data_IF_199776412341
#
_entry.id   IF_199776412341
#
_cell.length_a   1.000
_cell.length_b   1.000
_cell.length_c   1.000
_cell.angle_alpha   90.00
_cell.angle_beta   90.00
_cell.angle_gamma   90.00
#
_symmetry.space_group_name_H-M   'P 1'
#
loop_
_entity.id
_entity.type
_entity.pdbx_description
1 polymer ?
#
# COMPACT_ATOMS: atom_id res chain seq x y z
N UNK A 1 -18.43 9.60 12.94
CA UNK A 1 -19.18 10.77 12.08
C UNK A 1 -20.03 10.49 10.97
N UNK A 2 -21.23 11.15 10.91
CA UNK A 2 -22.62 10.70 9.86
C UNK A 2 -22.06 11.65 8.98
N UNK A 3 -22.54 11.31 7.36
CA UNK A 3 -22.97 11.64 6.80
C UNK A 3 -23.44 13.29 7.13
N UNK A 4 -24.19 13.42 7.48
CA UNK A 4 -25.25 14.61 7.56
C UNK A 4 -24.37 15.66 9.07
N UNK A 5 -23.30 14.82 9.20
CA UNK A 5 -21.86 16.09 10.33
C UNK A 5 -21.39 16.56 9.33
N UNK A 6 -20.59 15.60 8.27
CA UNK A 6 -19.30 16.19 7.35
C UNK A 6 -20.29 17.58 6.60
N UNK A 7 -21.77 17.18 6.31
CA UNK A 7 -21.92 18.40 5.41
C UNK A 7 -22.42 19.33 6.25
N UNK A 8 -22.80 19.51 7.64
CA UNK A 8 -22.83 20.80 8.57
C UNK A 8 -21.92 21.52 8.26
N UNK A 9 -20.29 20.52 8.70
CA UNK A 9 -19.27 21.20 8.76
C UNK A 9 -18.75 21.74 7.91
N UNK A 10 -19.51 21.58 6.25
CA UNK A 10 -18.86 21.93 5.03
C UNK A 10 -19.31 23.43 5.41
N UNK A 11 -20.60 23.64 5.59
CA UNK A 11 -21.60 24.92 5.61
C UNK A 11 -21.32 26.36 6.27
N UNK A 12 -19.83 25.84 7.08
CA UNK A 12 -18.94 26.82 8.21
C UNK A 12 -18.10 27.09 7.74
N UNK A 13 -17.99 26.75 6.37
CA UNK A 13 -16.83 27.64 5.86
C UNK A 13 -17.16 29.05 5.42
N UNK A 14 -15.96 29.91 5.90
CA UNK A 14 -16.25 31.40 5.77
C UNK A 14 -16.63 32.06 4.11
N UNK A 15 -17.41 32.82 4.15
CA UNK A 15 -17.92 33.65 3.04
C UNK A 15 -17.38 34.02 1.97
N UNK A 16 -15.45 34.32 2.36
CA UNK A 16 -14.94 34.58 1.05
C UNK A 16 -14.44 33.70 0.42
N UNK A 17 -14.22 32.40 0.77
CA UNK A 17 -13.99 31.04 -0.40
C UNK A 17 -14.83 30.75 -0.98
N UNK A 18 -16.51 31.03 -1.04
CA UNK A 18 -17.23 30.75 -1.72
C UNK A 18 -17.28 31.92 -2.70
N UNK A 19 -16.78 33.15 -2.70
CA UNK A 19 -16.66 34.34 -3.62
C UNK A 19 -15.84 34.06 -4.81
N UNK A 20 -14.23 33.37 -4.44
CA UNK A 20 -13.27 32.61 -4.78
C UNK A 20 -13.63 31.65 -6.05
N UNK A 21 -14.36 30.98 -5.62
CA UNK A 21 -14.31 30.08 -6.40
C UNK A 21 -15.39 30.13 -7.40
N UNK A 22 -16.60 31.32 -7.16
CA UNK A 22 -17.36 31.72 -8.11
C UNK A 22 -16.88 32.41 -9.34
N UNK A 23 -15.80 33.69 -9.12
CA UNK A 23 -14.86 34.35 -9.77
C UNK A 23 -13.41 33.74 -11.00
N UNK A 24 -13.41 32.39 -10.15
CA UNK A 24 -12.58 31.31 -11.01
C UNK A 24 -13.21 30.35 -11.82
N UNK A 25 -14.65 30.13 -11.48
CA UNK A 25 -15.46 29.44 -12.39
C UNK A 25 -16.19 30.53 -13.84
N UNK A 26 -16.51 31.50 -13.56
CA UNK A 26 -16.85 32.50 -14.19
C UNK A 26 -15.93 33.09 -15.00
N UNK A 27 -14.59 33.15 -14.41
CA UNK A 27 -13.33 33.58 -16.06
C UNK A 27 -13.25 31.82 -16.46
N UNK A 28 -13.09 31.03 -16.30
CA UNK A 28 -13.10 29.65 -16.65
C UNK A 28 -13.94 29.79 -17.61
N UNK A 29 -15.19 29.78 -17.53
CA UNK A 29 -16.81 30.01 -18.50
C UNK A 29 -16.03 31.47 -19.52
N UNK A 30 -15.97 31.78 -19.39
CA UNK A 30 -15.25 33.40 -20.30
C UNK A 30 -14.33 32.57 -21.26
N UNK A 31 -13.35 32.54 -20.71
CA UNK A 31 -12.49 31.64 -21.54
C UNK A 31 -12.69 30.45 -22.69
N UNK A 32 -13.55 29.69 -22.48
CA UNK A 32 -14.05 29.18 -23.02
C UNK A 32 -15.01 29.49 -24.28
N UNK A 33 -15.54 30.42 -24.33
CA UNK A 33 -15.87 31.02 -25.57
C UNK A 33 -15.31 32.21 -26.49
N UNK A 34 -13.82 32.38 -25.43
CA UNK A 34 -13.06 33.47 -26.59
C UNK A 34 -12.32 32.53 -28.17
N UNK A 35 -11.58 33.58 -28.49
CA UNK A 35 -10.84 32.39 -29.49
C UNK A 35 -9.67 31.95 -28.97
N UNK A 36 -9.25 33.31 -27.74
CA UNK A 36 -8.21 33.15 -26.97
C UNK A 36 -8.17 31.77 -25.80
N UNK A 37 -9.56 31.19 -25.90
CA UNK A 37 -9.53 30.04 -24.40
C UNK A 37 -9.41 29.17 -25.41
N UNK A 38 -10.00 28.94 -26.76
CA UNK A 38 -9.59 27.49 -27.71
C UNK A 38 -8.35 27.48 -27.79
N UNK A 39 -7.45 28.73 -27.85
CA UNK A 39 -5.82 28.26 -28.59
C UNK A 39 -5.70 27.85 -26.81
N UNK A 40 -5.46 27.96 -25.75
CA UNK A 40 -4.87 27.34 -24.63
C UNK A 40 -5.63 26.18 -24.45
N UNK A 41 -6.73 25.78 -24.48
CA UNK A 41 -7.19 24.45 -24.65
C UNK A 41 -6.75 23.13 -25.94
N UNK A 42 -6.08 23.85 -26.24
CA UNK A 42 -5.58 23.49 -27.54
C UNK A 42 -3.58 23.25 -27.38
N UNK A 43 -3.55 24.13 -26.67
CA UNK A 43 -1.71 24.16 -26.21
C UNK A 43 -2.10 22.91 -24.85
N UNK A 44 -2.76 22.74 -24.16
CA UNK A 44 -2.49 22.01 -22.89
C UNK A 44 -2.74 20.00 -22.78
N UNK A 45 -2.52 20.13 -24.27
CA UNK A 45 -2.63 18.46 -24.88
C UNK A 45 -0.66 18.03 -24.90
N UNK A 46 -0.10 18.69 -24.10
CA UNK A 46 1.28 17.54 -23.62
C UNK A 46 0.83 16.25 -23.03
N UNK A 47 0.64 15.20 -23.74
CA UNK A 47 0.86 13.93 -22.92
C UNK A 47 1.84 14.00 -22.41
N UNK A 48 1.99 14.30 -21.01
CA UNK A 48 2.92 13.82 -20.20
C UNK A 48 2.73 12.08 -19.99
N UNK A 49 3.56 11.73 -21.19
CA UNK A 49 3.93 10.28 -21.73
C UNK A 49 4.40 9.69 -20.15
N UNK A 50 3.65 9.38 -19.03
CA UNK A 50 4.19 8.68 -18.43
C UNK A 50 3.94 7.28 -18.86
N UNK A 51 5.41 6.57 -18.95
CA UNK A 51 6.04 5.87 -18.73
C UNK A 51 4.61 4.45 -18.52
N UNK A 52 4.09 3.64 -19.35
CA UNK A 52 3.26 2.20 -19.60
C UNK A 52 3.75 1.84 -17.94
N UNK A 53 2.93 1.34 -17.62
CA UNK A 53 2.97 0.03 -16.40
C UNK A 53 3.98 -0.86 -16.95
N UNK A 54 5.12 -1.90 -16.56
CA UNK A 54 5.47 -3.31 -17.53
C UNK A 54 4.20 -3.86 -17.01
N UNK A 55 3.24 -3.92 -15.96
CA UNK A 55 2.17 -4.90 -15.78
C UNK A 55 1.15 -4.43 -15.17
N UNK A 56 -0.11 -4.73 -15.94
CA UNK A 56 -1.36 -4.50 -15.17
C UNK A 56 -2.36 -5.64 -14.89
N UNK A 57 -3.34 -5.18 -13.43
CA UNK A 57 -3.95 -5.96 -13.65
C UNK A 57 -5.73 -5.41 -12.67
N UNK A 58 -6.64 -5.30 -13.13
CA UNK A 58 -7.79 -5.34 -12.19
C UNK A 58 -8.36 -6.44 -11.54
N UNK A 59 -9.36 -6.66 -10.77
CA UNK A 59 -9.98 -7.57 -9.76
C UNK A 59 -10.64 -7.06 -9.47
N UNK A 60 -12.01 -7.90 -9.54
CA UNK A 60 -12.96 -8.14 -8.54
C UNK A 60 -12.64 -8.34 -7.34
N UNK A 61 -12.72 -8.39 -6.27
CA UNK A 61 -12.20 -8.33 -4.94
C UNK A 61 -12.96 -10.29 -4.29
N UNK A 62 -14.21 -10.12 -4.36
CA UNK A 62 -15.25 -10.91 -4.23
C UNK A 62 -15.04 -12.33 -5.01
N UNK A 63 -15.60 -12.42 -6.35
CA UNK A 63 -15.06 -13.23 -7.48
C UNK A 63 -13.96 -13.52 -7.89
N UNK A 64 -12.53 -12.79 -7.63
CA UNK A 64 -11.69 -13.20 -8.24
C UNK A 64 -11.55 -12.53 -9.59
N UNK A 65 -12.68 -12.40 -10.35
CA UNK A 65 -12.99 -12.22 -11.57
C UNK A 65 -11.81 -10.91 -11.92
N UNK A 66 -10.90 -11.18 -13.50
CA UNK A 66 -10.41 -10.70 -13.67
C UNK A 66 -11.23 -9.38 -14.63
N UNK A 67 -10.78 -8.11 -14.53
CA UNK A 67 -12.15 -6.60 -15.13
C UNK A 67 -10.74 -6.60 -16.19
N UNK A 68 -9.78 -6.74 -15.80
CA UNK A 68 -8.59 -6.25 -16.82
C UNK A 68 -7.15 -6.66 -16.60
N UNK A 69 -6.17 -7.00 -17.77
CA UNK A 69 -5.10 -7.58 -17.52
C UNK A 69 -4.43 -6.93 -18.74
N UNK A 70 -3.23 -6.28 -18.38
CA UNK A 70 -1.77 -6.13 -19.36
C UNK A 70 -0.97 -6.86 -18.81
N UNK A 71 -0.59 -7.62 -19.46
CA UNK A 71 0.95 -8.60 -19.14
C UNK A 71 1.00 -9.37 -17.45
N UNK A 72 -0.13 -9.43 -17.13
CA UNK A 72 -0.30 -9.83 -15.56
C UNK A 72 0.61 -10.83 -15.32
N UNK A 73 0.13 -11.83 -16.08
CA UNK A 73 1.40 -12.88 -15.98
C UNK A 73 2.82 -12.83 -15.73
N UNK A 74 3.47 -11.65 -16.13
CA UNK A 74 5.14 -11.29 -16.14
C UNK A 74 5.45 -11.37 -14.65
N UNK A 75 6.62 -12.14 -14.49
CA UNK A 75 7.36 -12.41 -13.15
C UNK A 75 7.56 -11.28 -13.01
N UNK A 76 8.28 -9.88 -12.31
CA UNK A 76 8.37 -8.64 -12.08
C UNK A 76 8.88 -8.77 -10.43
N UNK A 77 9.70 -7.33 -10.33
CA UNK A 77 10.10 -7.18 -8.93
C UNK A 77 9.11 -6.55 -8.36
N UNK A 78 8.53 -6.54 -7.09
CA UNK A 78 7.37 -5.92 -6.65
C UNK A 78 7.61 -4.74 -5.54
N UNK A 79 8.65 -4.77 -5.14
CA UNK A 79 9.15 -3.62 -4.14
C UNK A 79 8.66 -4.13 -3.16
N UNK A 80 8.36 -2.89 -2.33
CA UNK A 80 7.06 -2.63 -1.11
C UNK A 80 5.89 -3.35 -1.53
N UNK A 81 5.33 -3.31 -1.86
CA UNK A 81 3.95 -4.32 -2.36
C UNK A 81 4.07 -5.66 -1.87
N UNK A 82 5.55 -5.88 -1.60
CA UNK A 82 5.89 -7.22 -0.73
C UNK A 82 5.02 -7.00 0.71
N UNK A 83 4.84 -6.45 1.25
CA UNK A 83 4.94 -5.74 2.73
C UNK A 83 3.28 -6.09 2.87
N UNK A 84 2.45 -6.30 1.87
CA UNK A 84 0.80 -6.45 1.61
C UNK A 84 1.15 -8.35 2.37
N UNK A 85 1.45 -9.08 1.68
CA UNK A 85 2.01 -10.49 2.02
C UNK A 85 2.58 -10.33 3.57
N UNK A 86 3.80 -9.86 3.77
CA UNK A 86 4.58 -9.51 4.79
C UNK A 86 3.34 -9.47 6.27
N UNK A 87 2.34 -8.16 5.77
CA UNK A 87 1.44 -8.42 6.65
C UNK A 87 0.29 -8.79 7.19
N UNK A 88 -0.37 -10.16 6.18
CA UNK A 88 -1.03 -10.77 6.01
C UNK A 88 -0.26 -12.18 6.76
N UNK A 89 0.85 -12.31 6.33
CA UNK A 89 1.62 -13.39 7.18
C UNK A 89 1.94 -13.51 8.43
N UNK A 90 2.42 -11.74 8.87
CA UNK A 90 2.24 -12.05 10.37
C UNK A 90 1.16 -11.82 11.11
N UNK A 91 0.24 -11.61 10.51
CA UNK A 91 -1.28 -11.73 10.77
C UNK A 91 -1.83 -13.31 11.34
N UNK A 92 -1.43 -14.16 10.37
CA UNK A 92 -1.73 -15.14 10.29
C UNK A 92 -1.21 -16.50 11.29
N UNK A 93 0.11 -15.67 11.41
CA UNK A 93 1.08 -16.57 12.42
C UNK A 93 1.19 -15.72 13.75
N UNK A 94 0.87 -15.11 14.30
CA UNK A 94 0.66 -13.88 15.89
C UNK A 94 -0.52 -14.42 16.33
N UNK A 95 -0.58 -14.74 17.83
CA UNK A 95 -1.63 -15.16 18.61
C UNK A 95 -2.14 -14.16 19.15
N UNK A 96 -1.41 -12.79 19.58
CA UNK A 96 -1.65 -11.53 19.71
C UNK A 96 -1.04 -10.82 19.36
N UNK A 97 -1.49 -9.95 18.44
CA UNK A 97 -1.15 -8.68 17.53
C UNK A 97 -0.39 -7.66 19.06
N UNK A 98 -1.08 -7.50 19.90
CA UNK A 98 -0.73 -6.32 21.69
C UNK A 98 0.39 -7.10 22.23
N UNK A 99 1.01 -7.96 21.56
CA UNK A 99 2.02 -8.31 22.01
C UNK A 99 3.55 -7.90 22.16
N UNK A 100 3.96 -7.18 23.21
CA UNK A 100 5.35 -6.87 22.80
C UNK A 100 6.93 -7.29 22.66
N UNK A 101 7.47 -6.80 21.98
CA UNK A 101 8.56 -7.79 22.38
C UNK A 101 10.06 -6.40 21.74
N UNK A 102 11.00 -6.55 22.27
CA UNK A 102 12.28 -5.89 22.03
C UNK A 102 13.00 -5.89 20.45
N UNK A 103 13.13 -4.99 20.01
CA UNK A 103 13.49 -4.91 18.45
C UNK A 103 15.16 -5.32 18.73
N UNK A 104 15.06 -6.36 17.89
CA UNK A 104 16.63 -7.34 17.78
C UNK A 104 17.49 -6.16 16.84
N UNK A 105 18.88 -6.18 17.23
CA UNK A 105 19.69 -5.10 16.30
C UNK A 105 19.69 -5.83 15.04
N UNK A 106 19.83 -6.67 14.69
CA UNK A 106 19.25 -7.22 12.80
C UNK A 106 18.47 -6.64 12.47
N UNK A 107 17.06 -6.08 12.84
CA UNK A 107 16.44 -5.30 11.96
C UNK A 107 17.00 -3.76 12.19
N UNK A 108 17.36 -3.41 12.30
CA UNK A 108 18.40 -1.92 12.79
C UNK A 108 19.40 -1.97 11.96
N UNK A 109 18.68 -0.42 10.68
CA UNK A 109 19.28 0.07 9.85
C UNK A 109 19.79 -0.61 8.42
N UNK A 110 18.23 -1.09 8.33
CA UNK A 110 17.90 -1.80 7.06
C UNK A 110 17.86 -0.70 5.90
N UNK A 111 18.47 -1.26 4.82
CA UNK A 111 18.15 0.05 3.74
C UNK A 111 17.09 0.21 3.00
N UNK A 112 16.24 1.39 2.80
CA UNK A 112 15.72 2.01 2.22
C UNK A 112 14.60 3.03 3.63
N UNK A 113 13.81 2.70 3.41
CA UNK A 113 12.18 3.28 3.86
C UNK A 113 12.35 2.54 5.42
N UNK A 114 12.27 3.85 6.33
CA UNK A 114 12.48 3.02 7.40
C UNK A 114 11.77 4.56 8.85
N UNK A 115 11.28 3.66 9.94
CA UNK A 115 10.61 4.08 11.01
C UNK A 115 11.59 4.32 12.12
N UNK A 116 13.07 4.01 11.79
CA UNK A 116 14.21 4.08 12.52
C UNK A 116 14.25 3.46 14.26
N UNK A 117 14.04 2.37 14.17
CA UNK A 117 13.75 1.33 14.94
C UNK A 117 15.40 1.53 15.54
N UNK A 118 14.99 1.53 17.25
CA UNK A 118 16.62 1.40 17.80
C UNK A 118 16.40 -0.09 18.54
N UNK A 119 17.49 -0.88 18.48
CA UNK A 119 18.01 -1.97 19.33
C UNK A 119 17.75 -1.52 20.40
N UNK A 120 16.58 -2.37 20.95
CA UNK A 120 16.47 -2.45 22.85
C UNK A 120 14.96 -1.73 23.31
N UNK A 121 14.31 -1.25 21.76
CA UNK A 121 13.14 -0.53 21.82
C UNK A 121 12.33 -1.54 21.84
N UNK A 122 10.72 -1.27 22.37
CA UNK A 122 9.80 -2.49 22.63
C UNK A 122 8.69 -1.61 22.10
N UNK A 123 8.24 -2.37 21.00
CA UNK A 123 6.57 -2.41 20.53
C UNK A 123 5.93 -3.84 20.29
N UNK A 124 4.55 -3.59 20.00
CA UNK A 124 3.97 -4.24 20.06
C UNK A 124 3.70 -4.76 18.33
N UNK A 125 3.46 -5.83 18.23
CA UNK A 125 3.08 -6.41 16.66
C UNK A 125 2.52 -5.57 15.87
N UNK A 126 0.57 -5.08 16.62
CA UNK A 126 0.12 -3.76 16.05
C UNK A 126 1.21 -2.27 15.58
N UNK A 127 1.90 -1.77 16.60
CA UNK A 127 2.90 -0.40 16.25
C UNK A 127 3.46 -0.81 15.01
N UNK A 128 4.10 -2.37 14.92
CA UNK A 128 5.56 -2.22 13.37
C UNK A 128 4.58 -2.69 12.53
N UNK A 129 3.19 -3.75 12.57
CA UNK A 129 2.00 -3.44 11.47
C UNK A 129 2.23 -2.39 10.38
N UNK A 130 1.51 -1.28 11.58
CA UNK A 130 1.36 0.16 11.28
C UNK A 130 2.40 1.01 10.70
N UNK A 131 3.91 1.12 11.23
CA UNK A 131 4.81 1.65 10.55
C UNK A 131 5.17 0.47 9.74
N UNK A 132 5.02 -0.74 9.32
CA UNK A 132 5.08 -1.74 7.56
C UNK A 132 4.42 -1.05 6.90
N UNK A 133 2.85 -0.80 7.13
CA UNK A 133 1.85 -0.61 5.95
C UNK A 133 1.51 1.36 5.88
N UNK A 134 1.42 2.23 6.68
CA UNK A 134 1.61 3.12 6.46
C UNK A 134 2.78 3.98 6.67
N UNK A 135 4.02 3.83 6.75
CA UNK A 135 5.75 3.92 6.46
C UNK A 135 6.65 3.34 5.53
N UNK A 136 6.06 1.99 5.47
CA UNK A 136 6.84 1.68 4.75
C UNK A 136 7.95 0.74 5.08
N UNK A 137 8.27 0.85 6.85
CA UNK A 137 9.01 0.28 7.01
C UNK A 137 10.08 -0.94 7.06
N UNK A 138 11.28 -0.96 6.27
CA UNK A 138 11.96 -2.30 5.90
C UNK A 138 12.20 -2.81 7.69
N UNK A 139 13.20 -1.90 8.42
CA UNK A 139 13.30 -2.13 9.82
C UNK A 139 11.83 -2.91 10.46
N UNK A 140 10.89 -2.01 10.29
CA UNK A 140 9.48 -2.79 11.04
C UNK A 140 8.91 -4.44 9.95
N UNK A 141 9.78 -4.58 8.59
CA UNK A 141 9.44 -5.57 7.96
C UNK A 141 10.09 -7.10 8.74
N UNK A 142 11.36 -6.80 8.54
CA UNK A 142 13.13 -7.62 9.64
C UNK A 142 12.35 -7.72 11.21
N UNK A 143 12.03 -6.73 11.69
CA UNK A 143 12.02 -6.69 13.46
C UNK A 143 10.55 -7.76 13.15
N UNK A 144 9.35 -7.74 12.61
CA UNK A 144 7.96 -8.86 12.65
C UNK A 144 8.72 -10.03 12.14
N UNK A 145 9.51 -10.02 11.38
CA UNK A 145 10.05 -11.66 10.72
C UNK A 145 10.61 -12.43 11.16
N UNK A 146 11.62 -12.04 12.48
CA UNK A 146 12.44 -12.14 13.18
C UNK A 146 11.43 -12.62 14.03
N UNK A 147 10.70 -11.97 14.64
CA UNK A 147 9.99 -12.25 15.81
C UNK A 147 8.69 -13.06 15.97
N UNK A 148 8.51 -13.45 14.49
CA UNK A 148 7.25 -14.50 14.11
C UNK A 148 7.84 -15.97 14.01
N UNK A 149 9.19 -15.70 13.21
CA UNK A 149 9.47 -16.89 12.80
C UNK A 149 11.47 -17.10 13.40
N UNK A 150 11.84 -16.66 14.03
CA UNK A 150 13.24 -16.54 14.67
C UNK A 150 14.08 -16.13 13.40
N UNK A 151 14.10 -15.86 11.94
CA UNK A 151 15.14 -15.78 10.88
C UNK A 151 14.09 -15.41 9.76
N UNK A 152 14.50 -14.14 8.87
CA UNK A 152 14.13 -14.18 7.47
C UNK A 152 13.98 -15.30 6.55
N UNK A 153 14.61 -16.17 6.54
CA UNK A 153 14.55 -17.80 5.92
C UNK A 153 13.22 -18.59 5.81
N UNK A 154 12.84 -18.59 7.26
CA UNK A 154 11.74 -19.80 8.15
C UNK A 154 10.66 -18.27 7.42
N UNK A 155 10.45 -17.33 7.83
CA UNK A 155 9.74 -16.20 7.55
C UNK A 155 9.02 -15.85 5.65
N UNK A 156 10.25 -16.29 5.19
CA UNK A 156 9.99 -16.37 3.61
C UNK A 156 9.58 -17.88 3.14
N UNK A 157 9.69 -18.63 4.01
CA UNK A 157 9.09 -19.99 3.84
C UNK A 157 7.16 -19.75 3.99
N UNK A 158 6.94 -18.74 5.30
CA UNK A 158 5.55 -18.99 5.44
C UNK A 158 5.22 -17.46 4.47
N UNK A 159 5.76 -16.94 4.29
CA UNK A 159 5.41 -16.13 2.60
C UNK A 159 5.12 -16.76 1.65
N UNK A 160 5.37 -17.54 1.57
CA UNK A 160 5.46 -18.20 0.25
C UNK A 160 4.12 -19.20 0.57
N UNK A 161 4.14 -19.87 1.44
CA UNK A 161 2.83 -20.75 2.13
C UNK A 161 1.42 -19.79 2.25
N UNK A 162 1.78 -18.76 2.70
CA UNK A 162 0.42 -17.79 2.48
C UNK A 162 0.16 -17.47 1.05
N UNK A 163 1.25 -17.33 0.04
CA UNK A 163 0.95 -17.01 -0.76
C UNK A 163 -0.04 -17.49 -1.74
N UNK A 164 0.42 -18.99 -1.33
CA UNK A 164 -0.17 -20.09 -2.28
C UNK A 164 -1.37 -20.85 -1.94
N UNK A 165 -1.77 -20.11 -0.88
CA UNK A 165 -3.11 -19.98 0.31
C UNK A 165 -4.09 -18.82 -0.81
N UNK A 166 -3.55 -17.75 -1.04
CA UNK A 166 -3.72 -17.31 -1.57
C UNK A 166 -4.33 -17.07 -2.94
N UNK A 167 -3.67 -18.32 -3.48
CA UNK A 167 -3.80 -18.72 -4.81
C UNK A 167 -2.42 -18.02 -6.08
N UNK A 168 -1.77 -17.32 -5.20
CA UNK A 168 -0.96 -16.70 -6.12
C UNK A 168 0.44 -17.99 -6.17
N UNK A 169 0.51 -18.57 -7.35
CA UNK A 169 1.30 -19.41 -7.66
C UNK A 169 2.07 -19.08 -8.68
N UNK A 170 2.49 -18.32 -9.29
CA UNK A 170 3.56 -17.96 -9.93
C UNK A 170 4.33 -16.42 -9.51
N UNK A 171 4.63 -16.57 -8.41
CA UNK A 171 5.72 -15.80 -7.05
C UNK A 171 6.54 -16.60 -6.07
N UNK A 172 7.64 -16.39 -5.58
CA UNK A 172 8.46 -16.36 -5.23
C UNK A 172 8.93 -15.00 -4.32
N UNK A 173 9.04 -15.25 -2.87
CA UNK A 173 9.14 -14.35 -1.89
C UNK A 173 10.53 -14.74 -1.12
N UNK A 174 11.47 -13.75 -0.79
CA UNK A 174 12.91 -14.12 -0.24
C UNK A 174 13.09 -13.71 0.74
N UNK A 175 12.40 -12.36 1.06
CA UNK A 175 12.31 -11.67 2.26
C UNK A 175 11.30 -10.40 2.77
N UNK A 176 11.07 -10.02 3.92
CA UNK A 176 9.82 -9.34 3.82
C UNK A 176 9.41 -7.87 3.49
N UNK A 177 10.28 -7.18 2.83
CA UNK A 177 10.44 -5.70 2.48
C UNK A 177 10.48 -4.86 1.17
N UNK A 178 10.30 -6.56 0.52
CA UNK A 178 10.59 -6.31 -1.38
C UNK A 178 12.15 -5.58 -1.69
N UNK A 179 12.88 -5.65 -1.27
CA UNK A 179 14.40 -5.41 -1.58
C UNK A 179 14.84 -6.58 -3.09
N UNK A 180 15.28 -6.23 -3.88
CA UNK A 180 15.81 -6.97 -4.98
C UNK A 180 16.59 -8.14 -4.34
N UNK A 181 16.42 -8.87 -5.07
CA UNK A 181 17.44 -10.19 -4.67
C UNK A 181 17.33 -11.57 -5.91
N UNK A 182 18.04 -12.40 -5.81
CA UNK A 182 17.47 -13.44 -6.72
C UNK A 182 16.71 -14.58 -6.50
N UNK A 183 15.74 -14.28 -7.50
CA UNK A 183 14.12 -15.05 -7.03
C UNK A 183 13.39 -14.64 -5.73
N UNK A 184 13.31 -13.61 -6.33
CA UNK A 184 12.21 -12.51 -5.21
C UNK A 184 11.69 -11.70 -6.46
N UNK A 185 10.15 -12.36 -6.72
CA UNK A 185 9.51 -11.79 -7.87
C UNK A 185 7.95 -12.35 -7.39
N UNK A 186 6.81 -11.62 -8.51
CA UNK A 186 5.47 -11.47 -8.26
C UNK A 186 4.70 -11.88 -9.97
N UNK A 187 4.01 -11.46 -9.82
CA UNK A 187 2.85 -11.03 -11.03
C UNK A 187 2.02 -10.06 -10.71
N UNK A 188 1.58 -8.96 -11.82
CA UNK A 188 0.82 -8.50 -10.99
C UNK A 188 -0.74 -9.19 -10.79
N UNK A 189 -0.98 -10.02 -11.54
CA UNK A 189 -2.08 -11.50 -11.11
C UNK A 189 -1.91 -11.87 -9.53
N UNK A 190 -1.21 -12.33 -9.12
CA UNK A 190 -0.80 -12.86 -7.84
C UNK A 190 -1.11 -11.80 -6.90
N UNK A 191 -0.48 -10.44 -7.22
CA UNK A 191 -0.84 -9.45 -6.35
C UNK A 191 -1.60 -9.24 -6.19
N UNK A 192 -2.62 -8.93 -6.75
CA UNK A 192 -3.45 -8.72 -6.78
C UNK A 192 -5.09 -10.21 -5.90
N UNK A 193 -4.07 -11.28 -6.21
CA UNK A 193 -4.86 -12.43 -4.99
C UNK A 193 -4.45 -12.11 -3.56
N UNK A 194 -2.97 -12.31 -3.58
CA UNK A 194 -2.72 -12.02 -2.52
C UNK A 194 -3.35 -10.93 -1.57
N UNK A 195 -3.65 -9.48 -2.33
CA UNK A 195 -4.57 -8.42 -1.77
C UNK A 195 -6.05 -8.90 -1.50
N UNK A 196 -6.50 -9.44 -2.45
CA UNK A 196 -7.82 -9.84 -2.03
C UNK A 196 -7.84 -10.65 -1.02
N UNK A 197 -6.89 -11.43 -0.66
CA UNK A 197 -6.78 -12.82 0.25
C UNK A 197 -6.83 -11.69 1.55
N UNK A 198 -5.39 -10.74 1.65
CA UNK A 198 -5.11 -10.23 2.92
C UNK A 198 -6.49 -9.32 3.25
N UNK A 199 -7.28 -8.52 2.60
CA UNK A 199 -8.56 -8.03 2.30
C UNK A 199 -9.45 -8.52 3.02
N UNK A 200 -9.38 -10.07 3.76
CA UNK A 200 -10.52 -10.73 4.22
C UNK A 200 -10.01 -10.61 5.81
N UNK A 201 -8.92 -10.31 6.29
CA UNK A 201 -8.82 -9.58 7.53
C UNK A 201 -9.65 -9.20 8.21
N UNK A 202 -9.78 -8.56 8.77
CA UNK A 202 -10.26 -7.62 9.92
C UNK A 202 -8.77 -6.26 10.08
N UNK A 203 -8.09 -6.90 10.93
CA UNK A 203 -7.18 -6.13 11.54
C UNK A 203 -6.18 -5.99 10.32
N UNK A 204 -6.37 -6.81 8.99
CA UNK A 204 -5.48 -5.60 7.86
C UNK A 204 -6.52 -4.78 7.05
N UNK A 205 -7.68 -4.71 7.38
CA UNK A 205 -8.63 -3.46 6.68
C UNK A 205 -8.72 -3.03 7.73
N UNK A 206 -8.48 -2.66 9.28
CA UNK A 206 -8.46 -1.87 10.04
C UNK A 206 -6.77 -1.30 9.58
N UNK A 207 -5.77 -1.59 9.62
CA UNK A 207 -4.69 -1.05 9.63
C UNK A 207 -4.33 -0.04 8.31
N UNK A 208 -5.06 -0.79 7.16
CA UNK A 208 -4.55 0.06 6.04
C UNK A 208 -6.02 1.15 5.69
N UNK A 209 -6.81 1.47 6.31
CA UNK A 209 -7.73 2.46 6.50
C UNK A 209 -7.54 3.26 7.44
N UNK A 210 -6.41 3.28 8.20
CA UNK A 210 -5.70 4.29 8.80
C UNK A 210 -5.34 5.65 8.30
N UNK A 211 -5.49 6.45 8.62
CA UNK A 211 -5.25 7.77 8.24
C UNK A 211 -4.17 8.19 8.76
N UNK A 212 -4.24 8.26 10.33
CA UNK A 212 -2.67 8.60 11.38
C UNK A 212 -2.79 7.82 12.60
N UNK A 213 -1.59 7.22 12.67
CA UNK A 213 -1.78 6.19 13.97
C UNK A 213 -0.23 7.17 14.97
N UNK A 214 -0.30 7.00 16.16
CA UNK A 214 0.07 7.43 17.24
C UNK A 214 0.61 6.42 18.09
#
# INVERSE_FOLDING_TARGET
MSTAEYLAEAEKRPRRFRFLCGFLSAAYCVCLVSPAGYAWAKAENKKTSVPPAQAECVMEANSRRILYESNGAAQLPMASTTKILTAITVLENSADIKEKFEIPSAAVGVEGSSVYLKTGDTYSVEDLLYGLMLRSGNDCAEALALHTCGSIGEFAVRMNETAQKAGALDSSFKNPHGLPCEGHYTTAHDLNLIACYAMQSAEFRQIVSTRYYE
#
